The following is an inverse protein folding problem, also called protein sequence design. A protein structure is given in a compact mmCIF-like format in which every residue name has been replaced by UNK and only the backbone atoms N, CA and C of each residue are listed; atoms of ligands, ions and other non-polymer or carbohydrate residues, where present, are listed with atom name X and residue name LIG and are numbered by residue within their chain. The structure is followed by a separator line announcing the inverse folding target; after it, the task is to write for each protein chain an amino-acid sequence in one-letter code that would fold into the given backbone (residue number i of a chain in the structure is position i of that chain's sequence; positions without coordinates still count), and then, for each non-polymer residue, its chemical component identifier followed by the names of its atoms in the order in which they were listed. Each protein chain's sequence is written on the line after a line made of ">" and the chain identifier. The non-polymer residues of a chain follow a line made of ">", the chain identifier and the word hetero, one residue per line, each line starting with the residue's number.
data_IF_686599497508
#
_entry.id   IF_686599497508
#
_cell.length_a   1.000
_cell.length_b   1.000
_cell.length_c   1.000
_cell.angle_alpha   90.00
_cell.angle_beta   90.00
_cell.angle_gamma   90.00
#
_symmetry.space_group_name_H-M   'P 1'
#
loop_
_entity.id
_entity.type
_entity.pdbx_description
1 polymer ?
#
# COMPACT_ATOMS: atom_id res chain seq x y z
N UNK A 1 -27.72 -61.16 -40.27
CA UNK A 1 -28.98 -60.40 -39.77
C UNK A 1 -27.91 -59.65 -38.24
N UNK A 2 -27.74 -58.15 -38.36
CA UNK A 2 -28.21 -56.95 -37.67
C UNK A 2 -28.11 -57.52 -36.03
N UNK A 3 -27.17 -56.26 -35.47
CA UNK A 3 -27.90 -55.33 -34.93
C UNK A 3 -26.29 -54.92 -34.35
N UNK A 4 -26.53 -53.48 -34.29
CA UNK A 4 -25.41 -52.38 -33.55
C UNK A 4 -26.32 -52.29 -32.22
N UNK A 5 -25.79 -52.01 -31.35
CA UNK A 5 -26.44 -50.91 -30.36
C UNK A 5 -25.40 -49.86 -30.22
N UNK A 6 -25.91 -48.60 -30.27
CA UNK A 6 -25.94 -47.27 -30.40
C UNK A 6 -25.49 -46.70 -28.97
N UNK A 7 -24.65 -45.46 -28.58
CA UNK A 7 -24.80 -44.61 -27.58
C UNK A 7 -24.65 -44.65 -26.73
N UNK A 8 -23.54 -44.24 -25.36
CA UNK A 8 -23.73 -43.31 -24.68
C UNK A 8 -22.62 -42.65 -24.19
N UNK A 9 -22.12 -41.21 -24.33
CA UNK A 9 -20.69 -40.83 -24.22
C UNK A 9 -21.45 -39.71 -23.33
N UNK A 10 -21.59 -40.32 -21.86
CA UNK A 10 -21.82 -39.28 -20.79
C UNK A 10 -20.66 -38.11 -20.30
N UNK A 11 -20.86 -36.66 -21.02
CA UNK A 11 -20.29 -35.84 -21.02
C UNK A 11 -20.60 -34.81 -19.55
N UNK A 12 -19.57 -35.49 -18.65
CA UNK A 12 -19.78 -35.12 -16.94
C UNK A 12 -19.05 -33.41 -17.91
N UNK A 13 -20.33 -32.36 -17.69
CA UNK A 13 -19.73 -31.16 -17.05
C UNK A 13 -19.52 -30.58 -15.51
N UNK A 14 -18.65 -30.80 -15.29
CA UNK A 14 -18.00 -30.33 -13.94
C UNK A 14 -18.53 -28.94 -14.02
N UNK A 15 -19.60 -28.27 -13.14
CA UNK A 15 -19.41 -26.91 -13.34
C UNK A 15 -18.65 -26.75 -11.82
N UNK A 16 -17.96 -26.50 -12.16
CA UNK A 16 -17.17 -25.27 -10.99
C UNK A 16 -18.39 -24.02 -10.72
N UNK A 17 -18.24 -23.62 -8.97
CA UNK A 17 -18.84 -23.04 -8.72
C UNK A 17 -18.53 -22.04 -8.79
N UNK A 18 -18.96 -21.03 -9.15
CA UNK A 18 -18.05 -19.21 -9.22
C UNK A 18 -17.65 -18.98 -8.00
N UNK A 19 -15.99 -18.70 -7.95
CA UNK A 19 -15.38 -18.61 -7.04
C UNK A 19 -16.12 -17.21 -6.51
N UNK A 20 -16.91 -17.67 -4.52
CA UNK A 20 -17.25 -16.23 -4.42
C UNK A 20 -16.03 -15.27 -4.22
N UNK A 21 -16.53 -14.30 -4.89
CA UNK A 21 -15.40 -13.31 -4.72
C UNK A 21 -15.39 -12.66 -3.02
N UNK A 22 -14.43 -12.34 -2.84
CA UNK A 22 -14.33 -11.84 -1.46
C UNK A 22 -14.97 -10.66 -1.61
N UNK A 23 -15.54 -10.02 -1.01
CA UNK A 23 -16.10 -8.34 -0.86
C UNK A 23 -15.50 -7.94 -1.18
N UNK A 24 -15.23 -6.73 -2.15
CA UNK A 24 -14.32 -5.55 -2.20
C UNK A 24 -13.72 -5.15 -0.51
N UNK A 25 -12.84 -5.49 -0.20
CA UNK A 25 -12.43 -4.37 0.72
C UNK A 25 -13.03 -2.74 1.40
N UNK A 26 -13.88 -2.91 2.10
CA UNK A 26 -14.22 -1.90 2.66
C UNK A 26 -13.71 -0.79 2.35
N UNK A 27 -14.61 -0.36 1.07
CA UNK A 27 -13.55 1.33 0.49
C UNK A 27 -13.88 2.32 1.31
N UNK A 28 -12.88 2.65 2.11
CA UNK A 28 -12.93 3.88 2.26
C UNK A 28 -13.45 4.61 2.18
N UNK A 29 -14.36 6.06 2.32
CA UNK A 29 -15.24 6.96 1.60
C UNK A 29 -14.11 7.70 0.89
N UNK A 30 -14.24 8.25 -0.09
CA UNK A 30 -13.63 9.57 -0.88
C UNK A 30 -13.26 10.42 0.74
N UNK A 31 -12.29 11.69 0.31
CA UNK A 31 -12.10 12.49 0.87
C UNK A 31 -12.06 14.16 0.18
N UNK A 32 -12.55 15.22 1.02
CA UNK A 32 -12.59 16.50 0.04
C UNK A 32 -11.59 17.11 0.27
N UNK A 33 -10.55 17.08 -0.36
CA UNK A 33 -9.36 17.72 -0.41
C UNK A 33 -9.61 19.18 -0.67
N UNK A 34 -9.44 20.51 -0.35
CA UNK A 34 -9.67 21.55 -1.21
C UNK A 34 -10.58 21.84 -2.07
N UNK A 35 -11.81 20.56 -1.79
CA UNK A 35 -12.74 21.15 -2.53
C UNK A 35 -12.76 19.83 -3.58
N UNK A 36 -11.96 19.09 -4.01
CA UNK A 36 -11.74 18.41 -4.87
C UNK A 36 -11.96 16.84 -3.62
N UNK A 37 -13.09 15.76 -4.40
CA UNK A 37 -13.25 14.56 -4.20
C UNK A 37 -12.17 13.31 -4.19
N UNK A 38 -11.28 13.20 -3.43
CA UNK A 38 -10.20 12.03 -3.36
C UNK A 38 -10.55 10.67 -3.23
N UNK A 39 -10.46 9.85 -4.58
CA UNK A 39 -10.65 8.32 -4.09
C UNK A 39 -9.54 7.48 -3.44
N UNK A 40 -9.72 6.46 -2.22
CA UNK A 40 -8.77 5.92 -1.64
C UNK A 40 -7.95 5.19 -2.51
N UNK A 41 -6.83 5.25 -2.59
CA UNK A 41 -5.43 4.68 -3.23
C UNK A 41 -5.42 2.87 -3.02
N UNK A 42 -6.06 2.66 -2.27
CA UNK A 42 -6.13 0.84 -2.27
C UNK A 42 -7.89 0.40 -2.91
N UNK A 43 -8.76 1.12 -3.42
CA UNK A 43 -9.52 0.90 -4.73
C UNK A 43 -8.66 -0.21 -5.61
N UNK A 44 -9.09 -0.65 -6.05
CA UNK A 44 -8.25 -1.52 -7.45
C UNK A 44 -8.09 -0.64 -8.27
N UNK A 45 -8.50 -0.08 -9.26
CA UNK A 45 -7.85 1.23 -10.05
C UNK A 45 -7.08 2.30 -9.57
N UNK A 46 -7.19 3.02 -8.81
CA UNK A 46 -5.90 3.70 -8.02
C UNK A 46 -4.81 3.00 -7.91
N UNK A 47 -5.08 1.57 -6.87
CA UNK A 47 -4.02 0.69 -6.48
C UNK A 47 -3.16 0.32 -8.04
N UNK A 48 -3.53 0.06 -9.15
CA UNK A 48 -3.43 -0.23 -10.19
C UNK A 48 -2.52 0.76 -10.54
N UNK A 49 -3.34 1.96 -10.79
CA UNK A 49 -2.53 3.47 -11.17
C UNK A 49 -0.98 3.29 -10.51
N UNK A 50 -1.03 3.55 -8.91
CA UNK A 50 0.36 3.55 -8.20
C UNK A 50 1.36 2.62 -8.90
N UNK A 51 0.65 1.34 -8.47
CA UNK A 51 2.00 0.23 -8.91
C UNK A 51 2.55 0.59 -10.28
N UNK A 52 1.81 1.13 -11.17
CA UNK A 52 2.32 1.07 -13.12
C UNK A 52 3.48 2.16 -12.33
N UNK A 53 3.04 3.22 -11.98
CA UNK A 53 4.26 3.88 -11.94
C UNK A 53 5.67 3.32 -11.55
N UNK A 54 5.55 3.00 -10.07
CA UNK A 54 6.65 2.40 -9.42
C UNK A 54 7.66 1.63 -10.09
N UNK A 55 9.00 1.88 -9.29
CA UNK A 55 10.16 1.04 -10.17
C UNK A 55 9.83 -0.48 -9.61
N UNK A 56 10.42 -1.54 -10.03
CA UNK A 56 10.41 -3.16 -9.97
C UNK A 56 11.07 -3.07 -8.98
N UNK A 57 10.23 -4.17 -8.07
CA UNK A 57 10.49 -4.41 -6.57
C UNK A 57 10.05 -3.45 -5.95
N UNK A 58 9.05 -2.57 -6.14
CA UNK A 58 9.20 -1.59 -4.67
C UNK A 58 7.22 -2.07 -4.06
N UNK A 59 7.15 -2.22 -5.79
CA UNK A 59 5.42 -2.04 -5.13
C UNK A 59 4.57 -3.17 -3.95
N UNK A 60 5.35 -3.79 -3.60
CA UNK A 60 4.45 -4.95 -2.53
C UNK A 60 4.41 -3.71 -1.06
N UNK A 61 5.92 -3.43 -1.17
CA UNK A 61 6.33 -2.21 -0.28
C UNK A 61 5.33 -1.15 0.13
N UNK A 62 4.89 -0.53 -1.01
CA UNK A 62 4.38 1.19 -1.38
C UNK A 62 3.04 -0.02 -0.96
N UNK A 63 1.88 -0.91 -1.44
CA UNK A 63 1.02 -1.78 -1.27
C UNK A 63 0.90 -1.43 0.17
N UNK A 64 2.26 -2.30 1.14
CA UNK A 64 2.12 -2.69 2.56
C UNK A 64 1.86 -1.18 2.96
N UNK A 65 2.95 -0.48 2.80
CA UNK A 65 2.71 0.89 3.64
C UNK A 65 1.15 1.60 3.35
N UNK A 66 0.39 1.59 2.23
CA UNK A 66 -1.15 2.27 1.99
C UNK A 66 -2.15 1.43 2.34
N UNK A 67 -1.81 -0.19 1.85
CA UNK A 67 -3.24 -1.03 2.19
C UNK A 67 -3.21 -1.85 3.00
N UNK A 68 -2.18 -2.45 3.51
CA UNK A 68 -2.18 -3.73 4.52
C UNK A 68 -2.55 -3.10 5.70
N UNK A 69 -3.46 -4.39 6.24
CA UNK A 69 -4.42 -4.01 7.46
C UNK A 69 -2.84 -4.30 8.80
N UNK A 70 -3.26 -3.54 9.89
CA UNK A 70 -2.48 -3.44 10.71
C UNK A 70 -2.58 -4.94 11.45
N UNK A 71 -1.26 -5.89 11.06
CA UNK A 71 -1.82 -7.41 11.53
C UNK A 71 -0.46 -7.48 12.09
N UNK A 72 0.56 -8.14 12.51
CA UNK A 72 1.66 -8.86 13.19
C UNK A 72 2.80 -8.89 11.63
N UNK A 73 1.88 -10.07 10.79
CA UNK A 73 2.87 -10.05 9.11
C UNK A 73 2.70 -8.99 8.64
N UNK A 74 2.14 -8.22 8.57
CA UNK A 74 2.51 -6.31 7.91
C UNK A 74 3.49 -6.06 9.07
N UNK A 75 3.51 -5.87 10.01
CA UNK A 75 4.58 -5.30 10.74
C UNK A 75 6.06 -5.66 10.72
N UNK A 76 5.92 -7.34 10.61
CA UNK A 76 7.43 -7.69 10.32
C UNK A 76 7.56 -7.86 9.07
N UNK A 77 6.90 -7.80 8.02
CA UNK A 77 7.40 -6.79 6.94
C UNK A 77 7.91 -5.79 6.56
N UNK A 78 7.65 -4.66 7.44
CA UNK A 78 8.00 -3.26 7.23
C UNK A 78 9.29 -3.19 7.91
N UNK A 79 9.46 -4.00 9.16
CA UNK A 79 10.99 -4.56 9.98
C UNK A 79 11.33 -5.18 9.19
N UNK A 80 11.52 -5.80 8.41
CA UNK A 80 12.67 -6.68 7.48
C UNK A 80 13.41 -5.21 6.45
N UNK A 81 12.46 -4.39 6.00
CA UNK A 81 12.31 -3.41 5.19
C UNK A 81 12.60 -2.01 5.74
N UNK A 82 13.27 -2.17 6.81
CA UNK A 82 13.59 -0.84 7.69
C UNK A 82 14.97 -1.30 7.72
N UNK A 83 16.25 -0.09 8.11
CA UNK A 83 17.13 -0.02 8.91
C UNK A 83 17.03 -0.31 10.37
N UNK A 84 17.83 -0.77 11.25
CA UNK A 84 17.71 -0.30 12.64
C UNK A 84 17.05 0.79 13.67
N UNK A 85 17.50 2.75 12.72
CA UNK A 85 16.96 3.60 12.82
C UNK A 85 16.62 4.35 11.32
N UNK A 86 15.96 5.14 11.50
CA UNK A 86 15.42 6.27 9.82
C UNK A 86 15.20 6.93 10.42
N UNK A 87 15.19 8.21 9.38
CA UNK A 87 14.93 9.49 9.82
C UNK A 87 13.00 9.60 9.90
N UNK A 88 12.85 10.24 10.91
CA UNK A 88 11.86 11.21 11.13
C UNK A 88 11.45 12.42 11.09
N UNK A 89 11.07 13.34 10.10
CA UNK A 89 11.23 14.83 9.81
C UNK A 89 9.43 15.11 10.12
N UNK A 90 9.21 16.10 11.04
CA UNK A 90 8.12 17.05 11.26
C UNK A 90 8.53 18.11 12.17
N UNK A 91 7.04 18.87 11.49
CA UNK A 91 6.79 19.87 11.73
C UNK A 91 7.29 20.66 13.40
N UNK A 92 6.94 21.06 13.75
CA UNK A 92 6.81 21.82 15.27
C UNK A 92 5.64 23.20 15.44
N UNK A 93 5.58 23.09 16.82
CA UNK A 93 4.60 24.23 16.87
C UNK A 93 4.72 25.83 16.68
N UNK A 94 6.25 25.96 16.47
CA UNK A 94 6.59 27.21 15.24
C UNK A 94 7.03 27.33 14.07
N UNK A 95 6.34 26.02 13.18
CA UNK A 95 6.60 26.04 12.00
C UNK A 95 8.20 25.78 11.55
N UNK A 96 9.10 24.97 12.61
CA UNK A 96 10.48 24.75 11.76
C UNK A 96 10.19 22.53 11.90
N UNK A 97 10.58 22.72 10.63
CA UNK A 97 11.46 21.39 10.18
C UNK A 97 12.26 20.99 11.15
N UNK A 98 11.66 20.05 11.51
CA UNK A 98 12.78 18.81 12.85
C UNK A 98 13.38 17.22 12.25
N UNK A 99 14.79 16.70 11.64
CA UNK A 99 14.64 15.48 11.59
C UNK A 99 15.47 15.16 12.61
N UNK A 100 14.49 13.87 13.35
CA UNK A 100 15.03 12.78 14.10
C UNK A 100 15.58 11.58 13.91
N UNK A 101 16.32 10.90 14.16
CA UNK A 101 16.52 9.70 14.26
C UNK A 101 15.79 8.63 15.17
N UNK A 102 15.00 7.84 14.53
CA UNK A 102 14.19 7.32 15.16
C UNK A 102 14.70 5.46 15.17
N UNK A 103 14.17 4.80 16.63
CA UNK A 103 14.20 3.27 16.04
C UNK A 103 13.42 2.71 15.25
N UNK A 104 13.80 1.73 14.33
CA UNK A 104 13.06 1.29 13.89
C UNK A 104 12.09 -0.22 14.57
N UNK A 105 11.32 0.03 15.40
CA UNK A 105 10.60 -1.08 16.65
C UNK A 105 9.24 -1.04 16.08
N UNK A 106 8.53 -2.54 16.38
CA UNK A 106 7.22 -3.07 16.63
C UNK A 106 6.39 -1.77 16.36
N UNK A 107 6.56 -0.77 17.50
CA UNK A 107 5.38 0.06 17.55
C UNK A 107 5.66 1.73 16.21
N UNK A 108 6.48 1.54 16.00
CA UNK A 108 7.28 2.37 14.43
C UNK A 108 6.26 1.90 13.32
N UNK A 109 6.44 0.59 12.93
CA UNK A 109 5.77 -0.48 11.82
C UNK A 109 4.18 -0.13 11.96
N UNK A 110 3.83 -0.52 13.14
CA UNK A 110 2.39 -0.49 12.93
C UNK A 110 1.81 0.88 12.92
N UNK A 111 2.02 1.69 13.37
CA UNK A 111 2.48 3.60 12.86
C UNK A 111 2.36 3.84 11.48
N UNK A 112 3.45 3.01 10.62
CA UNK A 112 3.91 3.27 9.58
C UNK A 112 2.91 2.61 8.50
N UNK A 113 1.78 2.04 8.67
CA UNK A 113 0.70 0.85 8.19
C UNK A 113 -0.59 2.30 8.15
N UNK A 114 -1.14 2.72 7.12
CA UNK A 114 -2.26 3.32 7.03
C UNK A 114 -3.00 2.61 6.99
N UNK A 115 -3.41 1.28 6.86
CA UNK A 115 -4.58 0.57 6.75
C UNK A 115 -5.34 0.56 6.18
N UNK A 116 -5.22 1.41 4.97
CA UNK A 116 -5.96 2.07 3.97
C UNK A 116 -6.38 3.23 4.26
N UNK A 117 -6.05 4.04 5.23
CA UNK A 117 -6.02 5.44 4.86
C UNK A 117 -5.14 6.29 4.20
N UNK A 118 -5.54 6.22 3.14
CA UNK A 118 -4.40 7.05 1.60
C UNK A 118 -5.61 7.22 1.12
N UNK A 119 -5.39 8.85 0.72
CA UNK A 119 -5.83 9.59 -0.07
C UNK A 119 -4.71 10.75 -0.95
N UNK A 120 -5.37 11.11 -2.12
CA UNK A 120 -4.25 11.74 -2.83
C UNK A 120 -2.79 11.36 -2.63
N UNK A 121 -2.89 9.98 -3.60
CA UNK A 121 -1.47 9.65 -3.26
C UNK A 121 -0.17 10.68 -4.40
N UNK A 122 0.32 11.10 -4.21
CA UNK A 122 1.54 11.33 -5.26
C UNK A 122 2.95 10.94 -4.87
N UNK A 123 4.00 10.18 -5.68
CA UNK A 123 4.98 9.28 -5.76
C UNK A 123 5.84 10.01 -7.05
N UNK A 124 6.75 10.40 -6.43
CA UNK A 124 7.82 10.94 -7.20
C UNK A 124 9.13 9.69 -6.94
N UNK A 125 9.83 10.32 -8.15
CA UNK A 125 10.55 8.61 -8.59
C UNK A 125 11.99 9.19 -8.99
N UNK A 126 13.02 8.92 -8.41
CA UNK A 126 14.25 9.36 -8.96
C UNK A 126 14.99 7.40 -8.86
N UNK A 127 16.29 7.28 -9.77
CA UNK A 127 17.10 6.24 -9.66
C UNK A 127 17.24 5.25 -8.81
N UNK A 128 17.68 5.63 -7.45
CA UNK A 128 17.54 4.81 -6.26
C UNK A 128 16.39 5.38 -5.25
N UNK A 129 15.21 6.28 -5.32
CA UNK A 129 14.48 6.72 -4.35
C UNK A 129 13.14 6.78 -4.87
N UNK A 130 12.27 6.46 -4.20
CA UNK A 130 11.08 6.41 -4.40
C UNK A 130 10.47 7.83 -3.15
N UNK A 131 9.93 8.69 -3.34
CA UNK A 131 8.78 9.32 -2.00
C UNK A 131 8.04 8.99 -2.58
N UNK A 132 6.94 9.16 -1.27
CA UNK A 132 5.42 8.84 -1.66
C UNK A 132 4.73 9.40 -0.17
N UNK A 133 4.09 10.46 -1.16
CA UNK A 133 3.12 11.50 -0.47
C UNK A 133 1.60 11.38 -0.14
N UNK A 134 1.10 11.42 0.73
CA UNK A 134 -0.24 11.09 0.63
C UNK A 134 -1.52 11.30 1.83
N UNK A 135 -2.51 11.77 2.05
CA UNK A 135 -3.36 12.43 2.78
C UNK A 135 -4.16 11.31 3.95
N UNK A 136 -4.12 10.91 5.10
CA UNK A 136 -4.09 9.95 5.89
C UNK A 136 -5.59 10.48 6.24
N UNK A 137 -5.80 11.79 6.09
CA UNK A 137 -7.12 12.30 6.13
C UNK A 137 -7.40 13.94 5.87
N UNK A 138 -8.55 14.77 5.64
CA UNK A 138 -8.16 15.72 5.31
C UNK A 138 -7.24 16.80 5.70
N UNK A 139 -6.94 16.67 6.90
CA UNK A 139 -5.97 17.50 7.53
C UNK A 139 -4.73 17.32 8.28
N UNK A 140 -4.21 16.24 7.25
CA UNK A 140 -2.70 15.55 7.50
C UNK A 140 -2.46 15.48 6.33
N UNK A 141 -1.14 15.49 6.13
CA UNK A 141 0.13 15.08 5.22
C UNK A 141 0.95 13.80 5.61
N UNK A 142 1.38 12.53 4.90
CA UNK A 142 2.28 11.81 5.49
C UNK A 142 3.19 11.47 4.19
N UNK A 143 4.57 11.28 4.29
CA UNK A 143 5.67 11.44 3.29
C UNK A 143 6.47 9.63 4.01
N UNK A 144 6.72 9.23 2.94
CA UNK A 144 7.55 7.70 3.05
C UNK A 144 8.47 8.09 1.71
N UNK A 145 9.94 7.68 2.48
CA UNK A 145 10.80 7.51 1.40
C UNK A 145 11.35 6.51 1.58
N UNK A 146 11.72 5.18 0.20
CA UNK A 146 12.30 4.02 0.02
C UNK A 146 13.69 4.77 -0.66
N UNK A 147 14.25 3.70 -0.47
CA UNK A 147 15.88 4.20 -1.16
C UNK A 147 16.86 2.18 -1.45
N UNK A 148 16.67 2.14 -2.54
CA UNK A 148 17.24 0.57 -3.15
C UNK A 148 18.58 1.10 -2.58
N UNK A 149 18.76 -0.55 -1.01
CA UNK A 149 19.81 -0.35 -1.12
C UNK A 149 20.31 -1.74 -0.84
N UNK A 150 21.24 -2.32 -1.84
CA UNK A 150 22.26 -3.86 -1.81
C UNK A 150 20.88 -4.48 -2.45
N UNK A 151 20.50 -3.88 -4.23
CA UNK A 151 19.13 -4.30 -4.56
C UNK A 151 17.90 -4.74 -3.87
N UNK A 152 17.45 -4.19 -2.60
CA UNK A 152 16.50 -3.91 -1.97
C UNK A 152 15.89 -2.63 -1.76
N UNK A 153 14.44 -2.32 -1.88
CA UNK A 153 13.77 -0.94 -1.36
C UNK A 153 13.43 -1.39 0.25
N UNK A 154 14.05 -0.21 0.91
CA UNK A 154 14.32 -0.06 2.08
C UNK A 154 13.78 1.63 2.52
N UNK A 155 12.75 1.68 3.89
CA UNK A 155 12.17 2.71 4.37
C UNK A 155 13.30 2.95 5.11
N UNK A 156 13.67 4.38 4.64
CA UNK A 156 14.67 5.00 4.94
C UNK A 156 14.30 6.79 5.86
N UNK A 157 13.22 7.47 5.34
CA UNK A 157 12.82 8.48 6.01
C UNK A 157 10.87 8.36 5.70
N UNK A 158 10.79 9.04 7.04
CA UNK A 158 9.15 9.08 7.36
C UNK A 158 8.96 10.34 7.10
N UNK A 159 8.36 11.17 7.04
CA UNK A 159 7.16 12.86 7.67
C UNK A 159 5.87 12.50 7.24
N UNK A 160 5.13 13.67 8.55
CA UNK A 160 4.11 13.80 8.43
C UNK A 160 3.72 15.63 8.63
N UNK A 161 2.66 16.09 8.30
CA UNK A 161 2.30 17.67 8.57
C UNK A 161 0.69 17.71 8.75
N UNK A 162 0.48 18.60 9.88
CA UNK A 162 -1.18 18.42 10.15
C UNK A 162 -1.48 20.02 10.23
N UNK A 163 -2.23 20.65 9.73
CA UNK A 163 -3.00 22.02 9.94
C UNK A 163 -3.40 21.83 11.55
#
# INVERSE_FOLDING_TARGET
>A
MKSRPLLYLFSMFIIVPPTSASPPHSALPPINVQGEMKANACLPEERESVRAELPEGSADLVETLLCAKKTEASKNYLLRHMSKFINHTSMDENYVERTQRVKADAELAERLLSAGEAWDVSVEISANRVSITYMPNEACISDRELVRKKGRWMITAIGSACD
#
